data_IF_990494208140
#
_entry.id   IF_990494208140
#
_cell.length_a   1.000
_cell.length_b   1.000
_cell.length_c   1.000
_cell.angle_alpha   90.00
_cell.angle_beta   90.00
_cell.angle_gamma   90.00
#
_symmetry.space_group_name_H-M   'P 1'
#
loop_
_entity.id
_entity.type
_entity.pdbx_description
1 polymer ?
#
# COMPACT_ATOMS: atom_id res chain seq x y z
N UNK A 1 -32.94 80.38 29.03
CA UNK A 1 -33.00 78.68 28.10
C UNK A 1 -31.95 77.92 28.08
N UNK A 2 -32.47 76.95 29.28
CA UNK A 2 -31.12 76.14 29.67
C UNK A 2 -30.80 75.33 29.12
N UNK A 3 -29.15 75.84 29.33
CA UNK A 3 -27.87 74.91 29.06
C UNK A 3 -28.21 73.79 29.57
N UNK A 4 -28.49 72.51 28.90
CA UNK A 4 -28.13 70.94 29.63
C UNK A 4 -26.51 71.17 29.88
N UNK A 5 -26.15 70.76 30.99
CA UNK A 5 -24.83 70.07 30.82
C UNK A 5 -24.70 68.62 30.13
N UNK A 6 -23.83 68.67 29.24
CA UNK A 6 -23.68 66.99 29.21
C UNK A 6 -22.76 66.66 30.05
N UNK A 7 -22.78 65.81 31.05
CA UNK A 7 -21.85 65.22 31.92
C UNK A 7 -21.12 64.01 30.88
N UNK A 8 -19.60 64.51 30.49
CA UNK A 8 -19.03 63.89 29.80
C UNK A 8 -18.44 62.23 31.26
N UNK A 9 -19.31 61.31 31.34
CA UNK A 9 -18.95 60.32 32.14
C UNK A 9 -17.18 59.40 31.31
N UNK A 10 -16.27 59.84 32.22
CA UNK A 10 -15.25 58.87 31.72
C UNK A 10 -15.44 57.28 32.02
N UNK A 11 -14.79 56.27 31.75
CA UNK A 11 -14.60 54.94 31.77
C UNK A 11 -14.20 54.69 33.20
N UNK A 12 -14.57 54.11 34.13
CA UNK A 12 -13.99 53.59 35.35
C UNK A 12 -12.82 53.01 35.16
N UNK A 13 -11.28 52.50 35.79
CA UNK A 13 -10.57 51.81 36.06
C UNK A 13 -10.89 50.34 35.68
N UNK A 14 -12.05 49.79 36.35
CA UNK A 14 -12.71 48.72 36.82
C UNK A 14 -13.87 48.38 35.26
N UNK A 15 -14.08 49.29 34.48
CA UNK A 15 -14.94 48.83 33.33
C UNK A 15 -13.54 48.35 32.08
N UNK A 16 -12.46 49.25 32.47
CA UNK A 16 -11.34 48.86 31.46
C UNK A 16 -10.57 47.36 31.37
N UNK A 17 -10.96 47.22 33.19
CA UNK A 17 -9.91 45.98 33.67
C UNK A 17 -11.28 44.84 33.09
N UNK A 18 -12.32 44.86 33.50
CA UNK A 18 -13.21 43.80 33.21
C UNK A 18 -13.75 43.89 31.54
N UNK A 19 -13.18 44.88 30.65
CA UNK A 19 -12.65 44.57 29.29
C UNK A 19 -12.23 43.74 28.78
N UNK A 20 -11.08 44.11 29.08
CA UNK A 20 -9.75 43.43 29.45
C UNK A 20 -9.40 42.36 29.57
N UNK A 21 -10.36 41.34 30.47
CA UNK A 21 -10.40 40.23 31.23
C UNK A 21 -11.54 39.01 29.81
N UNK A 22 -12.44 40.13 29.96
CA UNK A 22 -13.29 39.37 28.65
C UNK A 22 -12.64 39.17 27.42
N UNK A 23 -11.93 40.48 26.48
CA UNK A 23 -11.29 40.37 25.76
C UNK A 23 -10.17 39.18 25.68
N UNK A 24 -9.55 38.76 26.74
CA UNK A 24 -8.15 37.57 27.03
C UNK A 24 -9.01 36.39 26.50
N UNK A 25 -10.43 36.24 27.53
CA UNK A 25 -10.86 35.24 27.39
C UNK A 25 -11.44 34.44 25.88
N UNK A 26 -12.19 35.76 25.38
CA UNK A 26 -12.34 35.55 24.04
C UNK A 26 -11.65 35.16 22.82
N UNK A 27 -10.13 35.89 23.20
CA UNK A 27 -9.02 35.34 22.49
C UNK A 27 -8.35 34.04 22.28
N UNK A 28 -8.35 33.38 23.97
CA UNK A 28 -8.30 32.48 24.61
C UNK A 28 -8.87 31.30 23.41
N UNK A 29 -10.05 31.41 24.46
CA UNK A 29 -11.00 30.34 23.00
C UNK A 29 -10.91 30.52 21.80
N UNK A 30 -10.58 31.98 21.00
CA UNK A 30 -10.50 32.04 19.36
C UNK A 30 -9.29 30.87 18.89
N UNK A 31 -8.36 31.30 19.91
CA UNK A 31 -6.99 30.38 19.48
C UNK A 31 -6.92 29.19 19.69
N UNK A 32 -7.69 28.37 21.23
CA UNK A 32 -7.95 27.43 21.35
C UNK A 32 -8.79 26.43 20.21
N UNK A 33 -9.75 27.07 19.75
CA UNK A 33 -10.22 26.75 18.59
C UNK A 33 -8.95 26.24 16.99
N UNK A 34 -8.59 27.56 16.66
CA UNK A 34 -7.50 27.91 15.93
C UNK A 34 -6.65 26.84 15.90
N UNK A 35 -6.33 26.30 17.31
CA UNK A 35 -5.07 24.81 17.24
C UNK A 35 -5.71 23.59 17.39
N UNK A 36 -7.28 23.77 17.53
CA UNK A 36 -8.21 22.84 17.74
C UNK A 36 -8.01 22.02 16.23
N UNK A 37 -8.47 23.47 15.44
CA UNK A 37 -8.94 23.26 13.86
C UNK A 37 -7.54 22.58 13.30
N UNK A 38 -6.39 23.37 13.08
CA UNK A 38 -5.36 22.98 12.74
C UNK A 38 -4.66 21.75 13.39
N UNK A 39 -5.01 21.20 14.36
CA UNK A 39 -4.51 19.85 14.95
C UNK A 39 -5.58 18.25 14.24
N UNK A 40 -6.52 19.29 13.68
CA UNK A 40 -7.62 18.33 12.78
C UNK A 40 -7.23 18.08 11.40
N UNK A 41 -6.22 18.63 10.86
CA UNK A 41 -6.18 19.02 9.20
C UNK A 41 -5.16 18.08 9.17
N UNK A 42 -3.75 18.06 9.74
CA UNK A 42 -2.73 17.12 9.68
C UNK A 42 -3.01 15.82 9.62
N UNK A 43 -3.45 15.82 10.53
CA UNK A 43 -4.02 13.76 10.72
C UNK A 43 -4.78 13.51 9.71
N UNK A 44 -5.64 14.09 8.91
CA UNK A 44 -6.72 13.56 7.92
C UNK A 44 -5.64 13.13 6.46
N UNK A 45 -5.26 14.29 6.84
CA UNK A 45 -3.86 14.44 5.40
C UNK A 45 -3.25 12.75 4.97
N UNK A 46 -2.33 13.12 6.07
CA UNK A 46 -1.79 11.53 6.30
C UNK A 46 -2.67 9.92 6.15
N UNK A 47 -3.66 10.26 6.59
CA UNK A 47 -4.16 8.68 6.22
C UNK A 47 -4.57 8.70 4.93
N UNK A 48 -5.08 9.89 4.79
CA UNK A 48 -5.55 9.63 3.24
C UNK A 48 -4.75 9.10 1.56
N UNK A 49 -3.58 10.09 2.21
CA UNK A 49 -1.87 9.35 1.92
C UNK A 49 -1.87 7.75 1.42
N UNK A 50 -1.72 7.14 2.63
CA UNK A 50 -1.62 6.25 3.00
C UNK A 50 -2.79 4.59 2.90
N UNK A 51 -4.30 5.61 2.68
CA UNK A 51 -5.19 5.01 1.78
C UNK A 51 -5.24 4.58 0.52
N UNK A 52 -5.05 5.84 0.10
CA UNK A 52 -4.54 5.98 -1.57
C UNK A 52 -3.60 5.59 -2.11
N UNK A 53 -2.10 5.55 -1.51
CA UNK A 53 -0.63 4.40 -1.52
C UNK A 53 -1.14 2.94 -1.92
N UNK A 54 -1.91 2.75 -0.51
CA UNK A 54 -2.62 1.13 -0.23
C UNK A 54 -3.31 0.92 -1.66
N UNK A 55 -4.25 1.28 -1.75
CA UNK A 55 -5.23 0.90 -2.95
C UNK A 55 -4.79 1.06 -4.56
N UNK A 56 -4.34 1.87 -4.58
CA UNK A 56 -3.25 2.03 -5.81
C UNK A 56 -2.46 0.51 -6.09
N UNK A 57 -1.72 0.29 -5.18
CA UNK A 57 -0.89 -1.03 -4.73
C UNK A 57 -1.44 -2.17 -4.95
N UNK A 58 -2.29 -2.52 -4.24
CA UNK A 58 -3.53 -3.35 -4.17
C UNK A 58 -4.14 -3.87 -5.48
N UNK A 59 -4.52 -2.47 -5.96
CA UNK A 59 -5.20 -2.49 -7.14
C UNK A 59 -4.34 -3.33 -8.76
N UNK A 60 -3.00 -2.58 -8.55
CA UNK A 60 -2.01 -3.09 -9.42
C UNK A 60 -1.60 -4.94 -9.54
N UNK A 61 -1.41 -5.11 -8.24
CA UNK A 61 -0.70 -6.46 -7.67
C UNK A 61 -2.17 -7.36 -8.35
N UNK A 62 -3.08 -7.02 -8.19
CA UNK A 62 -4.31 -7.98 -7.77
C UNK A 62 -4.63 -7.99 -9.86
N UNK A 63 -4.51 -6.90 -10.30
CA UNK A 63 -4.63 -6.53 -12.01
C UNK A 63 -3.07 -7.55 -12.76
N UNK A 64 -2.01 -7.47 -11.95
CA UNK A 64 -0.79 -8.58 -12.38
C UNK A 64 -1.27 -9.83 -12.38
N UNK A 65 -1.83 -10.11 -11.16
CA UNK A 65 -1.85 -11.35 -10.62
C UNK A 65 -3.20 -11.91 -11.52
N UNK A 66 -4.33 -11.54 -11.63
CA UNK A 66 -5.22 -11.81 -12.63
C UNK A 66 -4.94 -12.64 -14.35
N UNK A 67 -3.93 -11.89 -14.39
CA UNK A 67 -3.45 -11.56 -15.94
C UNK A 67 -2.01 -12.84 -15.85
N UNK A 68 -2.28 -14.12 -14.64
CA UNK A 68 -1.39 -15.13 -15.09
C UNK A 68 -1.16 -16.05 -16.21
N UNK A 69 0.07 -15.94 -16.60
CA UNK A 69 -0.25 -17.38 -17.98
C UNK A 69 -0.23 -18.48 -17.16
N UNK A 70 -0.86 -19.50 -17.60
CA UNK A 70 -1.41 -21.14 -17.09
C UNK A 70 -0.92 -21.53 -18.29
N UNK A 71 -0.31 -21.29 -19.43
CA UNK A 71 0.87 -22.40 -20.14
C UNK A 71 1.77 -23.02 -20.03
N UNK A 72 2.35 -23.71 -21.12
CA UNK A 72 3.56 -24.55 -20.46
C UNK A 72 5.11 -24.24 -19.90
N UNK A 73 4.84 -22.49 -20.22
CA UNK A 73 6.04 -22.54 -19.67
C UNK A 73 5.49 -20.98 -18.43
N UNK A 74 4.73 -21.26 -17.81
CA UNK A 74 4.37 -20.66 -17.06
C UNK A 74 4.99 -21.07 -15.53
N UNK A 75 5.22 -20.31 -15.14
CA UNK A 75 5.58 -20.44 -13.43
C UNK A 75 5.16 -19.34 -12.33
N UNK A 76 4.85 -19.66 -11.22
CA UNK A 76 4.81 -18.94 -9.85
C UNK A 76 5.53 -19.15 -8.78
N UNK A 77 5.92 -18.48 -8.46
CA UNK A 77 7.13 -18.45 -7.33
C UNK A 77 7.15 -17.80 -6.24
N UNK A 78 6.79 -17.92 -4.93
CA UNK A 78 6.30 -16.91 -4.03
C UNK A 78 7.82 -17.88 -2.61
N UNK A 79 8.23 -16.21 -2.12
CA UNK A 79 9.68 -16.49 -0.92
C UNK A 79 9.17 -16.18 0.37
N UNK A 80 8.83 -16.71 1.16
CA UNK A 80 9.18 -15.55 2.48
C UNK A 80 10.98 -14.98 2.56
N UNK A 81 10.72 -13.60 2.76
CA UNK A 81 11.71 -12.92 3.38
C UNK A 81 12.01 -12.28 4.49
N UNK A 82 12.87 -11.85 4.96
CA UNK A 82 13.18 -11.16 6.19
C UNK A 82 14.10 -9.84 5.92
N UNK A 83 13.70 -8.38 6.14
CA UNK A 83 15.02 -7.44 6.07
C UNK A 83 14.21 -6.83 7.63
N UNK A 84 15.69 -6.85 8.04
CA UNK A 84 15.46 -5.92 9.30
C UNK A 84 14.44 -6.20 10.74
N UNK A 85 14.49 -7.41 10.49
CA UNK A 85 13.60 -7.98 11.31
C UNK A 85 12.04 -8.14 10.77
N UNK A 86 11.70 -7.10 9.83
CA UNK A 86 10.32 -7.27 8.85
C UNK A 86 10.06 -8.44 8.05
N UNK A 87 8.70 -8.68 7.69
CA UNK A 87 8.53 -9.46 6.38
C UNK A 87 8.35 -9.05 5.15
N UNK A 88 9.28 -9.50 4.44
CA UNK A 88 9.28 -8.60 3.50
C UNK A 88 9.15 -9.13 1.96
N UNK A 89 8.14 -10.07 2.06
CA UNK A 89 8.19 -11.43 1.12
C UNK A 89 7.73 -11.46 -0.17
N UNK A 90 8.60 -11.74 -1.24
CA UNK A 90 8.31 -12.04 -2.29
C UNK A 90 7.80 -12.55 -3.42
N UNK A 91 7.53 -11.99 -4.65
CA UNK A 91 6.88 -12.92 -5.64
C UNK A 91 6.97 -12.63 -6.90
N UNK A 92 7.12 -13.98 -7.91
CA UNK A 92 7.68 -13.88 -9.04
C UNK A 92 6.47 -14.62 -9.84
N UNK A 93 6.58 -13.95 -11.11
CA UNK A 93 5.38 -15.14 -12.17
C UNK A 93 5.13 -14.61 -13.45
N UNK A 94 5.34 -15.70 -14.60
CA UNK A 94 4.93 -15.59 -15.71
C UNK A 94 3.22 -15.05 -15.72
N UNK A 95 3.30 -13.75 -16.30
CA UNK A 95 1.81 -12.66 -16.96
C UNK A 95 1.72 -12.11 -18.21
N UNK A 96 0.63 -12.28 -18.80
CA UNK A 96 -0.05 -11.90 -20.37
C UNK A 96 0.05 -10.01 -20.12
N UNK A 97 0.09 -9.84 -18.68
CA UNK A 97 0.10 -8.22 -18.61
C UNK A 97 1.33 -7.36 -18.41
N UNK A 98 2.06 -7.80 -20.09
CA UNK A 98 3.10 -7.03 -20.74
C UNK A 98 3.25 -5.37 -20.51
N UNK A 99 3.45 -4.38 -19.53
CA UNK A 99 2.85 -3.16 -19.97
C UNK A 99 4.94 -2.64 -21.12
N UNK A 100 3.89 -2.28 -22.19
CA UNK A 100 5.36 -1.73 -23.01
C UNK A 100 4.99 -0.52 -22.80
N UNK A 101 6.18 -0.08 -22.21
CA UNK A 101 6.50 1.15 -21.49
C UNK A 101 7.49 2.03 -22.34
N UNK A 102 8.10 1.40 -23.24
CA UNK A 102 8.97 2.13 -24.83
C UNK A 102 8.43 1.84 -25.92
N UNK A 103 8.15 2.82 -26.89
CA UNK A 103 7.77 2.62 -27.91
C UNK A 103 8.46 1.89 -29.27
N UNK A 104 10.01 1.75 -28.48
CA UNK A 104 10.76 0.79 -29.63
C UNK A 104 10.88 -0.83 -29.80
N UNK A 105 9.90 -1.11 -28.10
CA UNK A 105 9.99 -2.45 -27.66
C UNK A 105 8.64 -3.29 -28.55
N UNK A 106 9.07 -4.47 -28.53
CA UNK A 106 7.86 -5.41 -29.48
C UNK A 106 7.36 -6.29 -28.33
N UNK A 107 5.88 -5.77 -28.65
CA UNK A 107 5.20 -6.52 -27.61
C UNK A 107 5.82 -8.28 -27.44
N UNK A 108 5.84 -8.61 -26.44
CA UNK A 108 6.45 -10.31 -25.80
C UNK A 108 5.14 -10.55 -25.85
N UNK A 109 4.92 -11.85 -26.14
CA UNK A 109 3.65 -11.87 -25.56
C UNK A 109 3.31 -12.75 -24.00
N UNK A 110 4.31 -12.81 -23.51
CA UNK A 110 4.48 -12.74 -22.38
C UNK A 110 5.85 -11.97 -21.48
N UNK A 111 5.19 -11.84 -20.04
CA UNK A 111 6.59 -11.06 -19.29
C UNK A 111 6.42 -11.92 -17.93
N UNK A 112 7.67 -11.53 -17.44
CA UNK A 112 7.87 -11.79 -16.15
C UNK A 112 7.83 -10.61 -14.91
N UNK A 113 6.86 -11.09 -14.34
CA UNK A 113 5.93 -9.99 -13.31
C UNK A 113 7.23 -10.21 -11.92
N UNK A 114 8.11 -9.66 -11.19
CA UNK A 114 8.11 -9.49 -9.67
C UNK A 114 8.58 -8.34 -8.89
N UNK A 115 7.57 -8.85 -7.57
CA UNK A 115 7.54 -7.93 -6.69
C UNK A 115 8.75 -8.34 -5.79
N UNK A 116 9.63 -7.47 -5.24
CA UNK A 116 10.69 -7.33 -4.65
C UNK A 116 10.67 -5.90 -3.62
N UNK A 117 10.83 -5.93 -2.26
CA UNK A 117 11.25 -5.79 -1.05
C UNK A 117 12.72 -5.20 -0.65
N UNK A 118 12.70 -3.36 -0.50
CA UNK A 118 14.04 -2.95 -0.08
C UNK A 118 13.77 -2.11 1.23
N UNK A 119 14.48 -2.43 1.99
CA UNK A 119 14.86 -0.90 3.31
C UNK A 119 15.20 -0.07 2.64
N UNK A 120 14.17 1.24 2.84
CA UNK A 120 14.91 2.48 3.01
C UNK A 120 16.11 2.82 4.05
N UNK A 121 16.99 3.10 3.57
CA UNK A 121 18.10 3.09 4.07
C UNK A 121 18.05 4.48 5.19
N UNK A 122 16.72 5.61 4.90
CA UNK A 122 17.01 6.75 6.06
C UNK A 122 16.05 6.40 6.69
N UNK A 123 14.37 6.01 6.34
CA UNK A 123 13.61 5.63 7.19
C UNK A 123 13.23 4.03 8.12
N UNK A 124 14.30 3.21 7.63
CA UNK A 124 13.54 1.79 8.03
C UNK A 124 12.74 1.03 7.71
N UNK A 125 11.91 1.67 6.66
CA UNK A 125 10.56 1.28 6.38
C UNK A 125 11.05 0.44 5.12
N UNK A 126 10.53 -0.45 4.56
CA UNK A 126 9.85 -1.38 3.33
C UNK A 126 9.67 -0.18 2.33
N UNK A 127 10.06 -0.85 0.77
CA UNK A 127 9.28 0.01 -0.68
C UNK A 127 9.80 -1.56 -1.08
N UNK A 128 8.50 -1.31 -1.54
CA UNK A 128 7.65 -2.83 -2.32
C UNK A 128 8.03 -1.91 -4.30
N UNK A 129 8.66 -2.86 -4.96
CA UNK A 129 9.02 -2.56 -6.18
C UNK A 129 8.25 -3.70 -7.89
N UNK A 130 7.74 -3.37 -8.29
CA UNK A 130 7.51 -3.78 -9.52
C UNK A 130 8.27 -4.35 -10.78
N UNK A 131 8.91 -4.98 -10.90
CA UNK A 131 9.64 -5.47 -12.08
C UNK A 131 8.39 -6.11 -13.14
N UNK A 132 8.80 -5.71 -14.31
CA UNK A 132 8.64 -5.87 -15.36
C UNK A 132 9.54 -6.54 -16.25
N UNK A 133 9.59 -7.76 -16.99
CA UNK A 133 11.00 -8.00 -17.78
C UNK A 133 10.27 -8.78 -18.67
N UNK A 134 10.07 -7.93 -19.78
CA UNK A 134 9.74 -9.33 -21.23
C UNK A 134 10.48 -10.23 -21.74
N UNK A 135 9.97 -11.57 -22.20
CA UNK A 135 10.49 -12.60 -22.35
C UNK A 135 10.92 -11.77 -24.14
N UNK A 136 12.26 -11.89 -24.04
CA UNK A 136 13.28 -11.84 -25.30
C UNK A 136 13.53 -13.14 -25.70
N UNK A 137 14.20 -13.39 -26.99
CA UNK A 137 14.89 -14.78 -27.49
C UNK A 137 16.48 -14.82 -27.28
N UNK A 138 16.89 -13.23 -27.32
CA UNK A 138 18.03 -12.79 -27.09
C UNK A 138 18.49 -12.12 -25.69
N UNK A 139 19.17 -12.66 -25.03
CA UNK A 139 19.34 -11.98 -23.39
C UNK A 139 20.98 -10.77 -24.13
N UNK A 140 20.19 -9.34 -24.02
CA UNK A 140 20.92 -8.88 -24.03
C UNK A 140 20.90 -7.85 -22.47
N UNK A 141 22.02 -8.06 -21.99
CA UNK A 141 22.39 -7.51 -20.85
C UNK A 141 21.88 -6.26 -21.13
N UNK A 142 20.61 -5.51 -20.37
CA UNK A 142 20.65 -4.32 -20.47
C UNK A 142 21.69 -3.79 -19.22
N UNK A 143 22.25 -2.85 -19.75
CA UNK A 143 23.58 -2.20 -18.78
C UNK A 143 23.26 -1.71 -17.38
N UNK A 144 21.62 -1.27 -16.80
CA UNK A 144 20.91 -0.80 -15.88
C UNK A 144 19.53 -1.11 -15.90
N UNK A 145 19.54 -2.65 -15.11
CA UNK A 145 18.79 -3.31 -14.57
C UNK A 145 17.77 -2.33 -13.74
N UNK A 146 16.98 -1.09 -14.23
CA UNK A 146 16.01 -0.24 -13.73
C UNK A 146 15.32 -1.35 -12.36
N UNK A 147 15.54 -0.43 -11.08
CA UNK A 147 15.16 -1.33 -9.74
C UNK A 147 13.57 -1.67 -9.99
N UNK A 148 12.59 -1.00 -11.36
CA UNK A 148 11.43 -1.51 -11.30
C UNK A 148 10.50 -0.08 -11.22
N UNK A 149 9.28 -0.23 -10.99
CA UNK A 149 8.43 0.55 -10.82
C UNK A 149 8.25 0.41 -9.20
N UNK A 150 9.17 1.82 -8.41
CA UNK A 150 8.17 2.16 -6.60
C UNK A 150 6.79 1.72 -6.62
N UNK A 151 6.16 1.06 -6.18
CA UNK A 151 4.67 0.91 -6.19
C UNK A 151 4.12 1.38 -4.69
N UNK A 152 5.03 1.44 -3.42
CA UNK A 152 4.87 1.71 -2.64
C UNK A 152 5.49 2.03 -1.38
N UNK A 153 5.53 2.74 -0.96
CA UNK A 153 6.77 2.78 0.52
C UNK A 153 6.15 3.18 1.78
N UNK A 154 6.96 3.03 3.11
CA UNK A 154 6.54 3.59 4.08
C UNK A 154 6.07 1.86 4.50
N UNK A 155 5.97 1.23 4.30
CA UNK A 155 5.82 -0.29 4.66
C UNK A 155 6.63 -0.69 5.95
N UNK A 156 5.97 -1.82 6.69
CA UNK A 156 6.26 -2.38 7.77
C UNK A 156 6.34 -3.74 7.36
N UNK A 157 5.12 -4.11 6.69
CA UNK A 157 5.31 -5.55 6.12
C UNK A 157 4.61 -6.14 4.89
N UNK A 158 5.49 -6.65 4.67
CA UNK A 158 4.78 -7.35 2.99
C UNK A 158 4.68 -8.61 2.67
N UNK A 159 3.52 -9.07 3.44
CA UNK A 159 3.12 -10.68 3.56
C UNK A 159 2.27 -11.39 2.51
N UNK A 160 2.53 -12.64 2.01
CA UNK A 160 2.14 -13.58 0.71
C UNK A 160 1.57 -14.43 1.61
N UNK A 161 0.38 -15.01 1.51
CA UNK A 161 -0.36 -16.11 1.81
C UNK A 161 -0.99 -17.35 0.47
N UNK A 162 -0.31 -18.11 0.45
CA UNK A 162 -1.26 -18.90 -0.63
C UNK A 162 -1.33 -20.23 0.16
N UNK A 163 -3.23 -20.41 -0.69
CA UNK A 163 -4.02 -20.88 0.02
C UNK A 163 -3.99 -22.16 -0.98
N UNK A 164 -4.20 -23.40 -0.80
CA UNK A 164 -4.13 -24.89 -0.95
C UNK A 164 -5.22 -25.30 -0.60
N UNK A 165 -5.78 -26.22 -1.16
CA UNK A 165 -6.48 -27.95 -0.78
C UNK A 165 -7.62 -27.24 0.67
N UNK A 166 -8.76 -27.05 0.08
CA UNK A 166 -10.03 -26.58 1.45
C UNK A 166 -9.09 -25.68 2.58
N UNK A 167 -8.25 -24.75 2.25
CA UNK A 167 -7.85 -23.17 2.75
C UNK A 167 -6.59 -23.38 3.58
N UNK A 168 -5.61 -24.82 3.40
CA UNK A 168 -4.36 -24.79 3.98
C UNK A 168 -3.52 -23.60 3.94
N UNK A 169 -2.99 -23.19 4.35
CA UNK A 169 -2.03 -21.57 4.56
C UNK A 169 -0.12 -22.41 4.07
N UNK A 170 0.36 -21.74 3.83
CA UNK A 170 1.76 -21.48 3.44
C UNK A 170 2.12 -20.33 2.80
N UNK A 171 3.55 -20.01 3.56
CA UNK A 171 4.01 -18.82 3.28
C UNK A 171 4.97 -19.10 2.25
N UNK A 172 5.13 -19.53 1.37
CA UNK A 172 6.20 -20.18 0.06
C UNK A 172 5.31 -20.71 -0.93
N UNK A 173 5.82 -20.82 -2.05
CA UNK A 173 4.94 -21.71 -3.35
C UNK A 173 5.70 -21.79 -3.90
N UNK A 174 6.45 -22.85 -4.85
CA UNK A 174 7.32 -23.12 -6.12
C UNK A 174 6.20 -24.25 -6.92
N UNK A 175 5.99 -23.61 -8.21
CA UNK A 175 4.88 -24.26 -9.01
C UNK A 175 6.24 -25.38 -9.78
N UNK A 176 6.95 -25.15 -9.67
CA UNK A 176 8.19 -26.19 -10.10
C UNK A 176 8.69 -27.27 -9.56
N UNK A 177 8.30 -27.42 -8.40
CA UNK A 177 9.00 -28.30 -7.43
C UNK A 177 7.82 -29.18 -7.08
N UNK A 178 6.67 -28.88 -7.35
CA UNK A 178 5.61 -29.50 -7.18
C UNK A 178 5.19 -30.39 -8.62
N UNK A 179 5.75 -30.44 -9.51
CA UNK A 179 6.17 -30.94 -11.24
C UNK A 179 7.05 -32.55 -10.81
N UNK A 180 5.96 -33.50 -10.26
CA UNK A 180 6.18 -34.88 -11.28
C UNK A 180 4.63 -35.29 -11.31
N UNK A 181 3.94 -34.57 -11.70
CA UNK A 181 2.39 -34.60 -12.65
C UNK A 181 2.44 -34.63 -14.33
N UNK A 182 1.92 -35.55 -15.37
CA UNK A 182 2.06 -35.93 -15.99
C UNK A 182 1.13 -34.34 -17.25
N UNK A 183 0.95 -33.16 -16.54
CA UNK A 183 0.48 -31.96 -16.98
C UNK A 183 1.45 -30.95 -16.95
N UNK A 184 1.68 -30.77 -17.98
CA UNK A 184 2.63 -29.27 -18.20
C UNK A 184 2.46 -27.94 -18.34
N UNK A 185 1.43 -28.02 -16.96
CA UNK A 185 0.90 -26.54 -16.78
C UNK A 185 1.06 -26.36 -15.49
N UNK A 186 1.65 -25.01 -15.12
CA UNK A 186 1.88 -25.09 -13.50
C UNK A 186 0.38 -25.01 -12.53
N UNK A 187 0.66 -25.71 -11.67
CA UNK A 187 0.23 -25.79 -10.45
C UNK A 187 -0.10 -24.86 -9.63
N UNK A 188 -0.90 -24.06 -9.26
CA UNK A 188 -1.30 -22.92 -8.46
C UNK A 188 -1.93 -22.97 -7.69
N UNK A 189 -1.87 -22.18 -6.53
CA UNK A 189 -2.80 -22.30 -5.29
C UNK A 189 -4.12 -21.36 -5.81
N UNK A 190 -5.58 -21.71 -4.80
CA UNK A 190 -6.29 -21.48 -5.23
C UNK A 190 -6.95 -20.03 -5.10
N UNK A 191 -6.27 -19.42 -4.11
CA UNK A 191 -5.96 -18.19 -3.71
C UNK A 191 -4.82 -17.90 -2.88
N UNK A 192 -4.65 -16.47 -3.56
CA UNK A 192 -2.80 -15.58 -3.20
C UNK A 192 -3.70 -14.56 -2.43
N UNK A 193 -3.48 -14.20 -0.91
CA UNK A 193 -3.71 -12.99 -0.02
C UNK A 193 -2.50 -12.17 -0.02
N UNK A 194 -2.72 -11.45 -0.22
CA UNK A 194 -1.68 -10.35 0.10
C UNK A 194 -1.88 -8.63 0.81
N UNK A 195 -1.06 -8.85 1.68
CA UNK A 195 -1.07 -7.98 3.38
C UNK A 195 0.46 -7.15 3.41
N UNK A 196 -0.08 -5.70 3.03
CA UNK A 196 0.48 -4.64 3.29
C UNK A 196 0.04 -3.75 4.60
N UNK A 197 1.30 -3.82 5.41
CA UNK A 197 1.04 -3.09 6.81
C UNK A 197 2.05 -1.65 6.49
N UNK A 198 1.20 -0.56 7.48
CA UNK A 198 2.02 0.71 7.12
C UNK A 198 1.66 1.02 9.20
N UNK A 199 2.85 1.81 9.53
CA UNK A 199 2.55 2.45 10.72
C UNK A 199 1.59 3.54 10.44
N UNK A 200 0.88 3.84 12.04
CA UNK A 200 -0.21 4.77 11.46
C UNK A 200 0.43 5.91 11.66
N UNK A 201 -0.07 7.24 11.32
CA UNK A 201 0.19 8.20 11.12
C UNK A 201 1.31 9.33 12.40
N UNK A 202 0.69 8.38 13.82
CA UNK A 202 0.91 8.83 15.23
C UNK A 202 1.69 7.56 15.87
N UNK A 203 2.61 7.62 16.46
CA UNK A 203 2.94 6.74 16.97
C UNK A 203 2.11 5.85 18.50
N UNK A 204 1.22 6.44 18.44
CA UNK A 204 -0.03 5.91 19.36
C UNK A 204 -1.12 4.85 18.81
N UNK A 205 -0.78 4.98 17.11
CA UNK A 205 -1.91 4.67 16.28
C UNK A 205 -1.54 3.01 15.98
N UNK A 206 -2.54 2.46 15.87
CA UNK A 206 -2.43 1.03 15.54
C UNK A 206 -1.96 1.13 13.57
N UNK A 207 -0.92 0.03 14.21
CA UNK A 207 -0.83 -0.21 12.77
C UNK A 207 -2.02 -0.73 11.87
N UNK A 208 -1.74 0.24 10.38
CA UNK A 208 -3.09 -0.14 9.23
C UNK A 208 -2.82 -1.22 8.59
N UNK A 209 -3.34 -2.37 8.09
CA UNK A 209 -3.06 -3.32 7.26
C UNK A 209 -4.34 -3.43 6.19
N UNK A 210 -4.02 -2.85 4.80
CA UNK A 210 -4.36 -3.83 3.89
C UNK A 210 -4.19 -5.29 3.24
N UNK A 211 -5.58 -5.56 2.95
CA UNK A 211 -5.17 -6.66 2.02
C UNK A 211 -6.03 -7.24 1.05
N UNK A 212 -5.00 -7.81 0.04
CA UNK A 212 -6.28 -8.20 -1.37
C UNK A 212 -5.97 -9.71 -1.68
N UNK A 213 -7.02 -10.47 -1.86
CA UNK A 213 -6.93 -11.59 -2.64
C UNK A 213 -7.36 -12.04 -4.28
N UNK A 214 -6.57 -12.51 -4.59
CA UNK A 214 -7.09 -12.83 -5.79
C UNK A 214 -6.93 -14.60 -5.87
N UNK A 215 -7.85 -15.24 -6.33
CA UNK A 215 -8.26 -16.48 -6.89
C UNK A 215 -8.42 -16.80 -8.52
N UNK A 216 -7.54 -18.18 -8.29
CA UNK A 216 -7.33 -18.63 -9.77
C UNK A 216 -8.59 -19.52 -9.97
N UNK A 217 -9.32 -20.14 -11.30
CA UNK A 217 -10.23 -20.64 -11.67
C UNK A 217 -9.77 -22.45 -11.49
N UNK A 218 -9.78 -23.12 -10.85
CA UNK A 218 -9.02 -24.61 -10.75
C UNK A 218 -9.47 -25.31 -9.57
N UNK A 219 -9.59 -24.55 -8.36
CA UNK A 219 -9.92 -25.54 -7.31
C UNK A 219 -11.10 -24.91 -7.19
N UNK A 220 -12.71 -25.61 -7.46
CA UNK A 220 -13.61 -25.30 -7.04
C UNK A 220 -13.90 -26.35 -6.13
N UNK A 221 -14.20 -25.79 -4.65
CA UNK A 221 -14.29 -26.93 -3.21
C UNK A 221 -15.79 -27.40 -4.29
N UNK A 222 -16.14 -28.67 -4.03
CA UNK A 222 -16.94 -29.44 -4.43
C UNK A 222 -17.61 -29.56 -2.80
N UNK A 223 -18.47 -28.30 -2.73
CA UNK A 223 -19.76 -28.24 -1.94
C UNK A 223 -20.68 -29.14 -2.16
N UNK A 224 -21.12 -30.13 -0.92
CA UNK A 224 -22.05 -30.92 -0.96
C UNK A 224 -23.50 -30.60 -1.12
N UNK A 225 -23.81 -31.01 -2.42
CA UNK A 225 -25.33 -30.53 -2.33
C UNK A 225 -25.91 -31.29 -1.51
N UNK A 226 -27.19 -30.73 -0.88
CA UNK A 226 -27.98 -31.01 0.63
C UNK A 226 -28.68 -32.33 -0.33
#
# INVERSE_FOLDING_TARGET
MNKRRHRNSGFTLLEILMAISIFAIVVSLAYGSYRATFLIIDTTESQTEIYSKASIAMGHISSDLGSLYLGTSGFLQGKPQNIGGKEADTIQFTSTAHLVLNKKEQAAGYATISYTVEEDPETKTLRLFRQDKAFRPVETEEPDAKKGLLLCDGLEEVQIIYHHNQGEQQDSWDSKEIVKSDSNAPKLPDRIEISLLFMGPDEEAQPIRFTTAVTFPGTVPTGETP
#
